data_IF_592514824161
#
_entry.id   IF_592514824161
#
_cell.length_a   1.000
_cell.length_b   1.000
_cell.length_c   1.000
_cell.angle_alpha   90.00
_cell.angle_beta   90.00
_cell.angle_gamma   90.00
#
_symmetry.space_group_name_H-M   'P 1'
#
loop_
_entity.id
_entity.type
_entity.pdbx_description
1 polymer ?
#
# COMPACT_ATOMS: atom_id res chain seq x y z
N UNK A 1 -11.20 0.13 -18.31
CA UNK A 1 -10.61 -0.91 -19.90
C UNK A 1 -10.88 -2.22 -19.10
N UNK A 2 -10.13 -2.90 -20.33
CA UNK A 2 -10.22 -4.32 -19.63
C UNK A 2 -8.51 -4.81 -19.23
N UNK A 3 -8.32 -5.18 -18.41
CA UNK A 3 -6.77 -5.98 -17.85
C UNK A 3 -6.95 -6.49 -18.80
N UNK A 4 -5.00 -6.47 -19.26
CA UNK A 4 -4.67 -7.49 -20.36
C UNK A 4 -3.77 -7.92 -19.50
N UNK A 5 -4.19 -9.27 -19.84
CA UNK A 5 -3.63 -10.49 -18.77
C UNK A 5 -2.56 -11.31 -19.87
N UNK A 6 -1.10 -11.34 -19.33
CA UNK A 6 -0.36 -12.33 -19.88
C UNK A 6 0.22 -12.97 -19.15
N UNK A 7 0.49 -14.46 -19.65
CA UNK A 7 1.23 -15.55 -18.69
C UNK A 7 1.97 -15.98 -19.73
N UNK A 8 3.30 -16.11 -18.79
CA UNK A 8 4.72 -16.07 -19.06
C UNK A 8 5.40 -17.27 -18.27
N UNK A 9 5.83 -18.16 -18.95
CA UNK A 9 6.54 -19.41 -18.23
C UNK A 9 8.19 -19.06 -18.41
N UNK A 10 8.72 -18.82 -17.02
CA UNK A 10 10.43 -18.19 -17.60
C UNK A 10 11.02 -19.94 -17.79
N UNK A 11 12.13 -19.86 -18.50
CA UNK A 11 12.96 -20.91 -18.27
C UNK A 11 14.40 -21.01 -18.00
N UNK A 12 14.75 -19.75 -17.45
CA UNK A 12 16.06 -19.38 -16.93
C UNK A 12 16.00 -18.33 -15.95
N UNK A 13 16.70 -18.96 -15.13
CA UNK A 13 16.71 -17.57 -13.68
C UNK A 13 17.60 -16.61 -13.93
N UNK A 14 17.19 -15.33 -13.12
CA UNK A 14 17.79 -14.06 -13.59
C UNK A 14 17.20 -12.71 -13.07
N UNK A 15 17.73 -11.51 -13.77
CA UNK A 15 17.13 -10.25 -13.66
C UNK A 15 16.90 -9.54 -15.16
N UNK A 16 15.87 -9.51 -15.53
CA UNK A 16 15.62 -9.23 -17.05
C UNK A 16 14.82 -7.83 -16.54
N UNK A 17 15.30 -6.47 -17.38
CA UNK A 17 14.73 -5.55 -17.62
C UNK A 17 13.50 -5.79 -18.69
N UNK A 18 12.12 -4.75 -18.67
CA UNK A 18 11.28 -4.53 -19.48
C UNK A 18 11.01 -3.03 -19.55
N UNK A 19 10.65 -2.16 -20.94
CA UNK A 19 9.87 -1.33 -20.54
C UNK A 19 8.97 -1.05 -21.40
N UNK A 20 7.98 -0.32 -21.40
CA UNK A 20 6.48 0.04 -22.47
C UNK A 20 7.05 0.50 -24.19
N UNK A 21 6.28 -0.68 -24.73
CA UNK A 21 6.75 -0.46 -26.02
C UNK A 21 5.31 0.22 -26.51
N UNK A 22 4.64 0.88 -25.79
CA UNK A 22 3.71 1.26 -27.06
C UNK A 22 3.14 2.75 -25.97
N UNK A 23 3.13 3.61 -26.85
CA UNK A 23 3.08 5.17 -26.83
C UNK A 23 1.72 5.16 -25.10
N UNK A 24 2.02 5.57 -24.06
CA UNK A 24 1.50 5.56 -22.79
C UNK A 24 0.59 6.99 -22.29
N UNK A 25 1.70 7.87 -22.62
CA UNK A 25 1.77 9.31 -22.12
C UNK A 25 3.04 10.01 -21.92
N UNK A 26 2.81 11.07 -21.09
CA UNK A 26 4.16 11.80 -20.72
C UNK A 26 5.27 10.98 -20.75
N UNK A 27 5.50 9.62 -19.29
CA UNK A 27 6.64 9.10 -18.92
C UNK A 27 6.68 7.76 -19.34
N UNK A 28 6.13 7.90 -20.67
CA UNK A 28 6.28 6.29 -21.58
C UNK A 28 7.92 6.33 -21.55
N UNK A 29 9.00 6.67 -21.55
CA UNK A 29 10.50 6.38 -22.13
C UNK A 29 10.93 6.15 -20.25
N UNK A 30 9.90 6.04 -18.97
CA UNK A 30 10.35 6.05 -17.78
C UNK A 30 9.65 4.39 -17.34
N UNK A 31 8.75 4.23 -18.17
CA UNK A 31 7.76 3.61 -17.29
C UNK A 31 8.46 1.90 -17.81
N UNK A 32 9.81 1.32 -16.58
CA UNK A 32 10.41 0.58 -16.81
C UNK A 32 9.67 -0.89 -15.94
N UNK A 33 9.93 -1.75 -16.32
CA UNK A 33 9.79 -3.07 -15.54
C UNK A 33 11.48 -4.16 -15.11
N UNK A 34 11.34 -4.79 -14.09
CA UNK A 34 12.08 -5.71 -13.54
C UNK A 34 11.43 -7.04 -13.71
N UNK A 35 11.72 -7.48 -14.34
CA UNK A 35 11.77 -9.29 -13.88
C UNK A 35 12.32 -9.99 -13.68
N UNK A 36 12.53 -10.18 -12.02
CA UNK A 36 13.37 -11.31 -11.66
C UNK A 36 12.78 -12.69 -10.89
N UNK A 37 13.95 -13.44 -12.04
CA UNK A 37 13.37 -14.75 -11.78
C UNK A 37 14.33 -15.74 -10.82
N UNK A 38 13.92 -16.06 -9.82
CA UNK A 38 14.61 -17.07 -8.98
C UNK A 38 14.17 -18.60 -9.03
N UNK A 39 15.57 -19.04 -8.29
CA UNK A 39 15.57 -20.60 -8.50
C UNK A 39 14.38 -20.51 -7.72
N UNK A 40 13.54 -21.86 -7.43
CA UNK A 40 12.32 -22.23 -6.84
C UNK A 40 12.60 -22.12 -5.66
N UNK A 41 13.62 -22.89 -4.66
CA UNK A 41 13.52 -22.86 -3.56
C UNK A 41 13.98 -21.01 -2.16
N UNK A 42 14.54 -20.14 -3.68
CA UNK A 42 14.76 -18.79 -3.12
C UNK A 42 13.06 -18.11 -3.64
N UNK A 43 12.58 -18.13 -4.41
CA UNK A 43 11.05 -17.93 -4.54
C UNK A 43 10.53 -18.30 -3.50
N UNK A 44 10.48 -19.41 -3.17
CA UNK A 44 9.75 -19.78 -1.65
C UNK A 44 10.41 -18.93 -0.68
N UNK A 45 11.69 -19.08 -0.19
CA UNK A 45 11.80 -17.82 0.54
C UNK A 45 11.36 -16.39 0.78
N UNK A 46 11.93 -16.14 -0.73
CA UNK A 46 11.16 -14.48 -0.69
C UNK A 46 9.97 -14.64 -0.21
N UNK A 47 9.24 -15.52 -0.81
CA UNK A 47 7.34 -15.76 -1.31
C UNK A 47 7.27 -15.32 0.54
N UNK A 48 7.76 -16.47 1.29
CA UNK A 48 7.80 -16.60 2.98
C UNK A 48 8.42 -14.68 3.59
N UNK A 49 9.39 -14.63 2.91
CA UNK A 49 9.51 -13.17 3.61
C UNK A 49 8.88 -12.31 2.86
N UNK A 50 7.82 -11.86 1.58
CA UNK A 50 6.76 -11.31 1.73
C UNK A 50 5.73 -11.49 2.56
N UNK A 51 4.91 -12.31 2.66
CA UNK A 51 4.22 -12.71 3.29
C UNK A 51 4.31 -12.15 5.08
N UNK A 52 5.05 -12.80 5.29
CA UNK A 52 5.83 -12.33 6.66
C UNK A 52 5.57 -10.78 6.95
N UNK A 53 6.69 -10.36 5.95
CA UNK A 53 6.33 -8.69 6.20
C UNK A 53 4.96 -8.00 5.49
N UNK A 54 4.20 -8.63 5.13
CA UNK A 54 2.69 -8.46 4.71
C UNK A 54 1.99 -8.59 6.60
N UNK A 55 2.24 -9.99 6.63
CA UNK A 55 1.95 -10.04 8.73
C UNK A 55 2.38 -9.56 9.60
N UNK A 56 3.76 -9.20 9.45
CA UNK A 56 4.39 -8.42 10.32
C UNK A 56 4.38 -6.61 10.24
N UNK A 57 3.46 -6.37 9.39
CA UNK A 57 2.64 -4.81 8.84
C UNK A 57 1.89 -4.42 9.32
N UNK A 58 2.03 -4.28 10.63
CA UNK A 58 1.19 -3.39 11.55
C UNK A 58 0.40 -4.41 12.16
N UNK A 59 0.64 -4.43 13.34
CA UNK A 59 -0.03 -4.87 14.79
C UNK A 59 -1.73 -5.06 14.87
N UNK A 60 -2.81 -5.35 14.22
CA UNK A 60 -3.78 -5.23 13.91
C UNK A 60 -4.78 -5.40 15.80
N UNK A 61 -3.77 -5.73 16.25
CA UNK A 61 -4.00 -6.14 17.87
C UNK A 61 -4.26 -5.02 18.64
N UNK A 62 -3.54 -4.13 18.41
CA UNK A 62 -3.27 -2.57 19.56
C UNK A 62 -3.65 -1.97 18.69
N UNK A 63 -4.67 -1.65 19.14
CA UNK A 63 -5.47 0.38 18.75
C UNK A 63 -4.56 1.73 19.35
N UNK A 64 -4.03 2.14 18.28
CA UNK A 64 -3.47 3.38 18.78
C UNK A 64 -3.94 4.15 18.26
N UNK A 65 -3.73 5.69 19.48
CA UNK A 65 -4.54 6.94 18.64
C UNK A 65 -3.56 7.92 17.47
N UNK A 66 -2.59 6.82 17.54
CA UNK A 66 -1.31 7.65 16.31
C UNK A 66 -0.71 6.30 15.01
N UNK A 67 -0.85 6.44 13.72
CA UNK A 67 -0.21 5.71 13.35
C UNK A 67 0.76 5.74 12.43
N UNK A 68 1.74 5.81 12.02
CA UNK A 68 2.88 5.96 10.84
C UNK A 68 2.54 4.72 10.11
N UNK A 69 2.14 5.27 8.50
CA UNK A 69 2.84 4.25 7.39
C UNK A 69 4.15 5.29 6.51
N UNK A 70 4.91 4.09 6.01
CA UNK A 70 5.77 4.62 5.02
C UNK A 70 5.40 4.04 3.77
N UNK A 71 5.73 5.00 3.19
CA UNK A 71 5.56 4.82 1.27
C UNK A 71 7.04 4.62 0.91
N UNK A 72 6.95 3.51 0.31
CA UNK A 72 8.89 3.12 -0.50
C UNK A 72 8.75 1.86 -1.67
N UNK A 73 8.96 2.11 -2.60
CA UNK A 73 8.67 1.45 -4.05
C UNK A 73 7.30 1.05 -4.43
N UNK A 74 5.89 2.57 -4.29
CA UNK A 74 5.06 2.50 -4.41
C UNK A 74 4.44 1.10 -3.63
N UNK A 75 5.04 1.07 -2.18
CA UNK A 75 4.02 0.05 -1.11
C UNK A 75 3.95 0.64 0.12
N UNK A 76 2.98 0.52 0.86
CA UNK A 76 3.38 0.69 2.04
C UNK A 76 4.38 -0.24 3.08
N UNK A 77 4.50 -0.05 4.45
CA UNK A 77 5.38 -1.02 4.98
C UNK A 77 4.41 -2.04 6.10
N UNK A 78 3.26 -1.42 5.94
CA UNK A 78 1.86 -2.06 7.02
C UNK A 78 0.85 -2.35 6.01
N UNK A 79 0.52 -3.45 5.69
CA UNK A 79 -1.17 -3.94 5.16
C UNK A 79 -1.96 -4.23 6.12
N UNK A 80 -1.72 -3.87 7.51
CA UNK A 80 -2.73 -3.42 8.23
C UNK A 80 -2.32 -2.71 9.38
N UNK A 81 -3.50 -2.04 9.65
CA UNK A 81 -2.95 -1.09 11.31
C UNK A 81 -4.23 -0.89 11.92
N UNK A 82 -4.43 -0.58 13.45
CA UNK A 82 -5.18 -0.87 14.05
C UNK A 82 -5.33 0.83 14.96
N UNK A 83 -6.80 1.09 15.23
CA UNK A 83 -6.78 2.46 15.98
C UNK A 83 -7.80 2.16 16.77
N UNK A 84 -8.01 2.98 17.70
CA UNK A 84 -9.20 3.46 19.09
C UNK A 84 -10.47 3.58 17.98
N UNK A 85 -11.64 3.20 18.58
CA UNK A 85 -13.06 3.85 18.31
C UNK A 85 -13.44 4.86 19.12
N UNK A 86 -14.19 5.60 18.41
CA UNK A 86 -15.00 7.04 18.40
C UNK A 86 -13.64 8.20 19.07
N UNK A 87 -12.76 7.54 18.50
CA UNK A 87 -11.46 8.81 18.48
C UNK A 87 -10.74 9.31 16.88
N UNK A 88 -10.61 10.62 17.16
CA UNK A 88 -10.07 10.80 15.94
C UNK A 88 -8.41 10.11 15.66
N UNK A 89 -8.12 9.46 14.40
CA UNK A 89 -6.79 8.66 14.37
C UNK A 89 -5.78 9.95 13.74
N UNK A 90 -4.79 10.07 14.25
CA UNK A 90 -3.60 10.87 13.75
C UNK A 90 -2.59 9.66 12.46
N UNK A 91 -2.77 10.06 11.51
CA UNK A 91 -2.14 9.17 10.81
C UNK A 91 -0.71 9.95 9.97
N UNK A 92 0.44 9.19 10.34
CA UNK A 92 1.76 9.88 10.00
C UNK A 92 1.68 9.53 8.92
N UNK A 93 2.36 9.97 7.76
CA UNK A 93 2.72 9.97 6.04
C UNK A 93 4.21 9.98 5.99
N UNK A 94 5.00 8.73 5.84
CA UNK A 94 6.25 8.91 5.36
C UNK A 94 6.63 8.41 4.10
N UNK A 95 6.71 9.36 3.09
CA UNK A 95 7.09 9.33 1.84
C UNK A 95 8.48 9.63 1.42
N UNK A 96 8.76 8.06 1.57
CA UNK A 96 10.75 8.23 0.82
C UNK A 96 10.90 8.16 -0.65
N UNK A 97 9.37 7.90 -1.73
CA UNK A 97 9.43 7.78 -2.84
C UNK A 97 9.68 9.27 -3.63
N UNK A 98 10.79 9.75 -4.14
CA UNK A 98 11.21 10.75 -4.37
C UNK A 98 10.48 11.23 -6.06
N UNK A 99 9.52 12.53 -5.93
CA UNK A 99 8.92 12.87 -6.95
C UNK A 99 7.55 11.99 -6.84
N UNK A 100 7.69 10.95 -5.99
CA UNK A 100 5.98 10.38 -6.07
C UNK A 100 5.47 10.92 -5.64
N UNK A 101 3.91 11.33 -5.80
CA UNK A 101 2.90 11.48 -5.13
C UNK A 101 2.21 10.23 -4.23
N UNK A 102 1.84 10.35 -3.33
CA UNK A 102 0.63 9.43 -2.51
C UNK A 102 0.04 10.24 -1.70
N UNK A 103 -1.34 9.25 -1.72
CA UNK A 103 -2.42 9.92 -0.51
C UNK A 103 -2.14 8.80 0.41
N UNK A 104 -3.65 8.97 1.52
CA UNK A 104 -4.02 7.97 2.57
C UNK A 104 -5.50 8.03 2.03
N UNK A 105 -5.65 7.02 2.02
CA UNK A 105 -7.81 7.18 1.82
C UNK A 105 -8.05 5.86 2.74
N UNK A 106 -9.43 6.39 3.21
CA UNK A 106 -10.27 5.06 4.34
C UNK A 106 -11.44 4.87 3.44
N UNK A 107 -11.67 3.56 3.46
CA UNK A 107 -13.14 3.19 2.48
C UNK A 107 -13.72 2.82 3.66
N UNK A 108 -14.77 2.02 3.54
CA UNK A 108 -16.17 1.46 3.93
C UNK A 108 -15.30 -0.05 3.76
N UNK A 109 -14.61 -0.03 2.72
CA UNK A 109 -14.89 -1.69 2.53
C UNK A 109 -13.75 -1.43 0.98
N UNK A 110 -13.32 -2.80 0.10
CA UNK A 110 -12.67 -2.93 -0.37
C UNK A 110 -13.47 -2.78 -1.64
N UNK A 111 -14.62 -2.84 -1.66
CA UNK A 111 -15.44 -2.50 -2.56
C UNK A 111 -15.56 -0.64 -3.29
N UNK A 112 -14.85 -0.05 -2.76
CA UNK A 112 -14.77 1.34 -2.75
C UNK A 112 -15.14 2.12 -3.37
N UNK A 113 -17.14 1.95 -2.70
CA UNK A 113 -18.03 2.49 -3.21
C UNK A 113 -18.16 3.75 -2.39
N UNK A 114 -17.75 3.90 -1.22
CA UNK A 114 -17.68 4.21 -0.08
C UNK A 114 -16.82 4.98 0.81
N UNK A 115 -16.10 6.24 -0.24
CA UNK A 115 -15.23 6.54 0.91
C UNK A 115 -15.32 7.51 2.18
N UNK A 116 -14.65 7.22 3.18
CA UNK A 116 -14.92 8.13 4.17
C UNK A 116 -13.96 9.18 4.58
N UNK A 117 -12.40 8.97 3.79
CA UNK A 117 -11.77 10.13 4.31
C UNK A 117 -10.69 9.87 3.35
N UNK A 118 -9.80 11.48 3.31
CA UNK A 118 -8.56 11.08 2.14
C UNK A 118 -7.27 12.08 3.01
N UNK A 119 -6.55 12.49 2.31
CA UNK A 119 -5.42 13.18 2.68
C UNK A 119 -5.53 13.86 1.43
N UNK A 120 -4.74 14.98 1.08
CA UNK A 120 -4.17 15.56 -0.24
C UNK A 120 -2.76 14.86 -0.61
N UNK A 121 -2.54 14.86 -1.79
CA UNK A 121 -1.51 13.87 -2.31
C UNK A 121 0.10 14.97 -1.84
N UNK A 122 0.74 13.88 -1.01
CA UNK A 122 2.05 14.40 -0.73
C UNK A 122 3.23 13.72 -1.65
N UNK A 123 4.05 14.60 -2.26
CA UNK A 123 4.90 14.46 -3.20
C UNK A 123 6.35 14.05 -2.51
N UNK A 124 7.35 12.81 -2.39
CA UNK A 124 8.32 12.26 -1.38
C UNK A 124 9.66 13.19 -2.23
N UNK A 125 10.64 13.14 -1.27
CA UNK A 125 10.43 12.89 0.06
C UNK A 125 9.83 13.64 0.86
N UNK A 126 9.06 13.61 1.41
CA UNK A 126 7.93 14.00 2.81
C UNK A 126 7.40 13.61 3.73
N UNK A 127 7.02 14.07 5.06
CA UNK A 127 6.64 13.43 5.97
C UNK A 127 5.32 14.35 6.39
N UNK A 128 4.42 13.95 6.50
CA UNK A 128 2.84 14.89 7.29
C UNK A 128 2.55 14.27 8.28
N UNK A 129 1.86 14.30 9.33
CA UNK A 129 0.47 13.95 9.94
C UNK A 129 -0.38 14.79 9.55
N UNK A 130 -1.97 14.04 9.70
CA UNK A 130 -3.23 14.34 8.84
C UNK A 130 -3.85 14.03 10.54
N UNK A 131 -5.27 14.17 10.09
CA UNK A 131 -6.30 13.67 11.39
C UNK A 131 -7.64 12.91 10.43
N UNK A 132 -7.62 11.71 10.35
CA UNK A 132 -8.73 11.20 9.83
C UNK A 132 -9.99 11.17 11.11
N UNK A 133 -10.87 11.83 10.60
CA UNK A 133 -12.47 11.65 11.44
C UNK A 133 -12.54 10.04 12.45
N UNK A 134 -12.72 9.97 13.57
CA UNK A 134 -13.23 9.02 13.98
C UNK A 134 -14.47 8.18 13.46
N UNK A 135 -14.08 7.07 13.76
CA UNK A 135 -14.99 5.61 12.91
C UNK A 135 -15.48 5.06 14.17
N UNK A 136 -16.86 4.40 13.82
CA UNK A 136 -16.94 3.36 14.84
C UNK A 136 -16.45 1.77 14.03
N UNK A 137 -16.54 1.42 15.83
CA UNK A 137 -15.51 0.19 15.72
C UNK A 137 -16.24 -0.70 14.65
N UNK A 138 -15.34 -1.50 13.87
CA UNK A 138 -15.15 -2.31 12.49
C UNK A 138 -13.67 -2.77 11.64
N UNK A 139 -13.88 -3.00 10.87
CA UNK A 139 -13.17 -3.14 9.61
C UNK A 139 -13.11 -2.23 8.81
N UNK A 140 -12.18 -1.65 8.18
CA UNK A 140 -12.31 -0.48 7.29
C UNK A 140 -11.00 -1.15 6.28
N UNK A 141 -11.25 -0.74 5.11
CA UNK A 141 -9.84 -1.00 4.07
C UNK A 141 -9.20 0.33 3.60
N UNK A 142 -7.93 0.59 3.49
CA UNK A 142 -7.32 1.78 3.72
C UNK A 142 -6.42 1.69 2.04
N UNK A 143 -6.11 2.45 1.20
CA UNK A 143 -5.35 2.55 0.28
C UNK A 143 -5.05 3.36 -0.09
N UNK A 144 -3.54 4.13 -1.28
CA UNK A 144 -3.46 5.06 -1.59
C UNK A 144 -4.11 5.31 -3.25
N UNK A 145 -5.18 5.97 -3.43
CA UNK A 145 -6.04 6.11 -4.34
C UNK A 145 -5.25 6.60 -5.88
N UNK A 146 -3.67 6.72 -5.52
CA UNK A 146 -2.62 7.73 -6.48
C UNK A 146 -2.42 5.82 -7.38
N UNK A 147 -2.03 5.20 -6.25
CA UNK A 147 -1.86 3.47 -6.93
C UNK A 147 -2.65 2.38 -6.44
N UNK A 148 -3.91 2.74 -6.15
CA UNK A 148 -4.98 1.85 -5.83
C UNK A 148 -4.34 0.47 -5.08
N UNK A 149 -4.61 -0.88 -5.24
CA UNK A 149 -4.08 -1.67 -4.62
C UNK A 149 -3.03 -2.14 -4.59
N UNK A 150 -2.30 -1.63 -5.14
CA UNK A 150 -0.58 -2.35 -4.82
C UNK A 150 -0.03 -1.54 -3.43
N UNK A 151 -0.99 -0.18 -2.97
CA UNK A 151 -0.88 0.23 -1.93
C UNK A 151 -1.95 0.54 -0.97
N UNK A 152 -2.37 -1.19 -0.71
CA UNK A 152 -3.62 -1.22 0.18
C UNK A 152 -3.25 -2.26 1.63
N UNK A 153 -4.30 -1.75 2.45
CA UNK A 153 -4.44 -2.63 3.91
C UNK A 153 -5.89 -2.73 4.27
N UNK A 154 -5.99 -3.29 5.71
CA UNK A 154 -7.34 -3.32 6.69
C UNK A 154 -6.78 -2.37 7.53
N UNK A 155 -7.83 -1.49 8.08
CA UNK A 155 -8.05 -0.59 9.40
C UNK A 155 -8.72 -1.19 10.04
N UNK A 156 -8.79 -1.22 11.55
CA UNK A 156 -9.43 -2.29 12.41
C UNK A 156 -9.38 -1.34 13.16
N UNK A 157 -10.61 -1.03 13.57
CA UNK A 157 -11.24 -0.09 14.55
C UNK A 157 -11.41 -0.69 16.12
N UNK A 158 -10.95 -0.95 16.92
CA UNK A 158 -10.81 -1.44 18.05
C UNK A 158 -12.36 -0.74 19.16
N UNK A 159 -12.27 -1.55 20.20
CA UNK A 159 -13.05 -0.56 21.38
C UNK A 159 -11.73 0.17 22.40
N UNK A 160 -11.76 1.18 23.09
CA UNK A 160 -10.93 1.29 23.47
C UNK A 160 -10.88 0.91 25.10
N UNK A 161 -9.27 0.08 24.85
CA UNK A 161 -9.14 -0.83 26.30
C UNK A 161 -9.55 -2.43 26.00
N UNK A 162 -9.60 -2.57 24.47
CA UNK A 162 -9.18 -4.33 24.19
C UNK A 162 -8.25 -4.67 24.02
#
# INVERSE_FOLDING_TARGET
GRPNVVTITPTKTGTFQGQCTQFCGLWHSKMLLVLKVLPPAQFQTWLQQQQRSLSKGGNCSSASSAVTLTAQHVQWDKGCIAAAAGKPIKVTIVNKDAGVAHNFAIWADSSLKKRLYQTPNISGPASKTFTAPALPAGKYYFQCDVHGPAMSGTLVIGKPGS
#
